data_IF_749020452048
#
_entry.id   IF_749020452048
#
_cell.length_a   1.000
_cell.length_b   1.000
_cell.length_c   1.000
_cell.angle_alpha   90.00
_cell.angle_beta   90.00
_cell.angle_gamma   90.00
#
_symmetry.space_group_name_H-M   'P 1'
#
loop_
_entity.id
_entity.type
_entity.pdbx_description
1 polymer ?
#
# COMPACT_ATOMS: atom_id res chain seq x y z
N UNK A 1 -31.54 -27.26 40.27
CA UNK A 1 -32.21 -26.50 38.65
C UNK A 1 -31.47 -25.84 37.83
N UNK A 2 -31.34 -25.66 37.16
CA UNK A 2 -30.79 -24.69 35.94
C UNK A 2 -31.59 -25.25 34.44
N UNK A 3 -31.84 -24.87 34.10
CA UNK A 3 -32.66 -24.66 32.61
C UNK A 3 -31.41 -24.58 31.55
N UNK A 4 -31.14 -25.44 30.88
CA UNK A 4 -30.07 -24.91 29.74
C UNK A 4 -31.15 -25.19 28.50
N UNK A 5 -31.41 -23.96 27.81
CA UNK A 5 -32.19 -24.11 27.01
C UNK A 5 -31.34 -23.99 25.76
N UNK A 6 -31.32 -24.96 24.96
CA UNK A 6 -30.54 -25.11 23.58
C UNK A 6 -31.31 -24.35 22.36
N UNK A 7 -30.72 -23.68 21.56
CA UNK A 7 -31.20 -23.02 20.46
C UNK A 7 -30.69 -24.11 19.24
N UNK A 8 -31.51 -24.83 19.01
CA UNK A 8 -31.43 -25.67 17.56
C UNK A 8 -31.45 -24.13 16.05
N UNK A 9 -30.53 -24.48 15.46
CA UNK A 9 -30.72 -23.62 14.20
C UNK A 9 -30.25 -24.98 13.32
N UNK A 10 -31.51 -25.17 12.39
CA UNK A 10 -31.68 -26.15 11.01
C UNK A 10 -31.04 -25.28 10.01
N UNK A 11 -30.47 -26.68 9.00
CA UNK A 11 -29.97 -26.98 7.96
C UNK A 11 -30.21 -25.73 6.92
N UNK A 12 -29.28 -25.30 6.08
CA UNK A 12 -29.76 -24.88 4.29
C UNK A 12 -28.43 -25.22 3.94
N UNK A 13 -28.03 -26.57 3.39
CA UNK A 13 -27.70 -27.13 1.69
C UNK A 13 -26.26 -26.22 1.61
N UNK A 14 -25.16 -27.29 1.14
CA UNK A 14 -24.30 -27.35 -0.02
C UNK A 14 -23.24 -26.62 -0.66
N UNK A 15 -22.28 -26.93 -0.06
CA UNK A 15 -20.81 -26.81 -0.85
C UNK A 15 -20.14 -27.53 -0.09
N UNK A 16 -19.08 -28.72 -0.89
CA UNK A 16 -17.78 -29.00 -0.45
C UNK A 16 -17.10 -27.60 -0.29
N UNK A 17 -16.35 -27.72 0.84
CA UNK A 17 -15.26 -27.26 1.54
C UNK A 17 -15.52 -26.88 2.56
N UNK A 18 -14.16 -26.90 3.73
CA UNK A 18 -14.56 -26.58 5.73
C UNK A 18 -15.12 -27.87 6.08
N UNK A 19 -14.10 -28.67 6.24
CA UNK A 19 -14.78 -29.61 7.65
C UNK A 19 -13.91 -28.98 8.80
N UNK A 20 -15.15 -28.67 10.03
CA UNK A 20 -14.95 -27.98 10.93
C UNK A 20 -13.61 -29.06 11.22
N UNK A 21 -13.15 -28.02 12.16
CA UNK A 21 -11.82 -28.88 13.19
C UNK A 21 -12.41 -29.05 14.39
N UNK A 22 -12.77 -30.45 14.27
CA UNK A 22 -13.35 -31.92 15.32
C UNK A 22 -12.69 -31.39 16.39
N UNK A 23 -12.95 -31.94 17.45
CA UNK A 23 -12.54 -32.17 18.61
C UNK A 23 -11.59 -33.48 18.28
N UNK A 24 -10.53 -33.53 18.73
CA UNK A 24 -9.77 -34.54 18.11
C UNK A 24 -10.22 -35.92 18.17
N UNK A 25 -11.62 -36.31 17.22
CA UNK A 25 -11.57 -37.97 17.89
C UNK A 25 -10.06 -38.62 18.09
N UNK A 26 -10.67 -40.39 18.93
CA UNK A 26 -9.64 -40.89 19.12
C UNK A 26 -9.27 -41.67 18.16
N UNK A 27 -7.98 -41.26 17.51
CA UNK A 27 -7.25 -41.96 15.78
C UNK A 27 -8.15 -43.25 16.18
N UNK A 28 -9.47 -44.07 15.22
CA UNK A 28 -9.43 -44.97 15.22
C UNK A 28 -8.45 -45.74 14.10
N UNK A 29 -8.75 -46.90 14.52
CA UNK A 29 -7.47 -48.22 14.42
C UNK A 29 -7.59 -48.33 12.64
N UNK A 30 -9.06 -47.85 11.92
CA UNK A 30 -9.14 -47.87 10.74
C UNK A 30 -8.48 -46.82 9.97
N UNK A 31 -8.16 -45.25 11.02
CA UNK A 31 -7.54 -44.09 10.09
C UNK A 31 -6.28 -44.77 10.17
N UNK A 32 -5.64 -45.55 10.48
CA UNK A 32 -4.08 -45.99 10.84
C UNK A 32 -3.97 -46.67 9.95
N UNK A 33 -4.64 -47.57 9.47
CA UNK A 33 -4.41 -48.77 8.34
C UNK A 33 -4.84 -47.96 7.01
N UNK A 34 -5.58 -46.92 6.79
CA UNK A 34 -5.86 -46.34 5.84
C UNK A 34 -4.68 -45.73 5.28
N UNK A 35 -3.75 -44.75 6.03
CA UNK A 35 -2.77 -43.99 6.66
C UNK A 35 -1.46 -44.86 5.79
N UNK A 36 -1.37 -46.13 6.40
CA UNK A 36 -0.12 -46.77 6.02
C UNK A 36 -0.39 -47.43 4.80
N UNK A 37 -1.86 -48.13 4.06
CA UNK A 37 -1.49 -48.41 2.91
C UNK A 37 -1.32 -47.23 1.70
N UNK A 38 -1.68 -46.05 2.44
CA UNK A 38 -1.37 -44.69 1.31
C UNK A 38 -0.05 -44.45 1.21
N UNK A 39 0.49 -44.36 2.29
CA UNK A 39 2.44 -44.11 2.48
C UNK A 39 3.01 -45.57 1.48
N UNK A 40 2.62 -46.57 2.11
CA UNK A 40 3.31 -48.03 1.32
C UNK A 40 2.94 -47.42 -0.54
N UNK A 41 2.23 -47.19 -0.72
CA UNK A 41 1.64 -47.05 -2.46
C UNK A 41 2.46 -45.76 -2.63
N UNK A 42 2.76 -44.63 -1.74
CA UNK A 42 3.58 -43.61 -2.51
C UNK A 42 5.17 -44.04 -2.47
N UNK A 43 5.55 -44.88 -1.41
CA UNK A 43 6.91 -45.45 -1.01
C UNK A 43 7.48 -46.12 -2.60
N UNK A 44 6.13 -46.88 -3.26
CA UNK A 44 6.33 -47.97 -4.30
C UNK A 44 6.16 -47.30 -6.01
N UNK A 45 5.39 -46.19 -5.34
CA UNK A 45 5.50 -45.52 -6.77
C UNK A 45 6.56 -44.65 -7.06
N UNK A 46 7.68 -44.29 -6.00
CA UNK A 46 8.12 -43.24 -6.16
C UNK A 46 9.60 -44.28 -6.74
N UNK A 47 10.01 -43.38 -8.50
CA UNK A 47 11.38 -43.53 -8.92
C UNK A 47 12.36 -42.98 -8.50
N UNK A 48 13.17 -43.32 -8.48
CA UNK A 48 15.00 -42.88 -8.31
C UNK A 48 15.22 -43.00 -9.24
N UNK A 49 16.12 -42.20 -9.78
CA UNK A 49 17.11 -42.18 -10.76
C UNK A 49 18.39 -43.43 -10.32
N UNK A 50 18.93 -43.83 -11.34
CA UNK A 50 20.24 -44.90 -10.75
C UNK A 50 21.40 -44.03 -10.35
N UNK A 51 21.25 -42.98 -10.25
CA UNK A 51 22.76 -41.83 -9.87
C UNK A 51 21.90 -41.57 -8.52
N UNK A 52 20.50 -41.55 -7.83
CA UNK A 52 20.53 -41.50 -6.43
C UNK A 52 20.50 -42.71 -5.54
N UNK A 53 20.84 -44.04 -6.11
CA UNK A 53 20.81 -45.29 -6.03
C UNK A 53 21.99 -46.46 -6.01
N UNK A 54 22.84 -45.57 -6.42
CA UNK A 54 24.21 -46.88 -7.44
C UNK A 54 25.35 -47.50 -6.03
N UNK A 55 24.94 -46.75 -5.06
CA UNK A 55 25.72 -46.76 -4.03
C UNK A 55 25.00 -47.34 -2.59
N UNK A 56 24.08 -47.34 -2.58
CA UNK A 56 23.04 -47.78 -1.38
C UNK A 56 22.44 -49.13 -1.39
N UNK A 57 22.53 -49.45 -0.30
CA UNK A 57 22.04 -50.95 -0.26
C UNK A 57 20.32 -50.90 -0.13
N UNK A 58 19.19 -51.66 -0.57
CA UNK A 58 17.60 -52.14 -0.74
C UNK A 58 17.30 -51.08 0.10
N UNK A 59 17.57 -51.60 1.38
CA UNK A 59 17.24 -51.04 3.03
C UNK A 59 17.68 -49.52 3.02
N UNK A 60 18.54 -48.99 2.14
CA UNK A 60 18.90 -47.59 2.53
C UNK A 60 18.18 -47.01 0.99
N UNK A 61 18.10 -47.79 -0.04
CA UNK A 61 17.18 -46.97 -1.10
C UNK A 61 15.62 -47.03 -1.03
N UNK A 62 15.03 -47.95 0.44
CA UNK A 62 14.04 -48.02 0.92
C UNK A 62 13.37 -45.89 2.15
N UNK A 63 14.51 -47.02 2.78
CA UNK A 63 14.56 -45.26 3.98
C UNK A 63 14.60 -44.41 3.21
N UNK A 64 15.57 -44.13 2.22
CA UNK A 64 15.89 -43.00 1.39
C UNK A 64 13.89 -42.46 0.88
N UNK A 65 13.24 -43.47 0.47
CA UNK A 65 11.91 -43.58 -0.06
C UNK A 65 11.23 -42.82 0.45
N UNK A 66 11.29 -43.73 1.75
CA UNK A 66 10.02 -43.26 2.79
C UNK A 66 10.10 -42.14 3.15
N UNK A 67 11.62 -41.20 3.53
CA UNK A 67 11.99 -40.38 3.70
C UNK A 67 11.88 -38.89 3.21
N UNK A 68 11.57 -39.42 1.23
CA UNK A 68 11.62 -38.07 0.60
C UNK A 68 9.46 -38.09 0.35
N UNK A 69 9.18 -39.24 0.71
CA UNK A 69 7.56 -39.17 0.73
C UNK A 69 7.20 -38.29 1.80
N UNK A 70 7.26 -38.75 3.11
CA UNK A 70 7.49 -37.62 4.20
C UNK A 70 8.02 -35.88 4.31
N UNK A 71 9.09 -36.08 3.26
CA UNK A 71 9.31 -34.79 3.04
C UNK A 71 8.21 -34.03 2.19
N UNK A 72 7.85 -34.75 1.21
CA UNK A 72 6.91 -34.12 0.27
C UNK A 72 5.28 -33.71 1.04
N UNK A 73 5.01 -34.92 1.74
CA UNK A 73 3.84 -34.66 2.39
C UNK A 73 3.84 -33.60 3.49
N UNK A 74 5.01 -33.20 4.27
CA UNK A 74 5.32 -31.82 5.31
C UNK A 74 5.37 -30.74 4.31
N UNK A 75 5.52 -30.70 3.43
CA UNK A 75 5.78 -29.49 2.46
C UNK A 75 3.90 -29.21 2.07
N UNK A 76 3.61 -30.43 1.25
CA UNK A 76 2.22 -30.65 1.28
C UNK A 76 1.27 -29.81 1.99
N UNK A 77 1.40 -29.80 3.51
CA UNK A 77 1.07 -29.52 4.21
C UNK A 77 1.39 -28.12 5.18
N UNK A 78 2.29 -27.61 4.57
CA UNK A 78 2.45 -26.33 5.19
C UNK A 78 2.28 -25.15 4.00
N UNK A 79 1.83 -25.94 3.21
CA UNK A 79 1.11 -25.30 1.47
C UNK A 79 -0.56 -24.93 2.16
N UNK A 80 -1.10 -26.00 2.40
CA UNK A 80 -2.32 -26.19 2.90
C UNK A 80 -3.01 -25.56 3.79
N UNK A 81 -1.67 -25.22 5.21
CA UNK A 81 -1.79 -24.34 6.40
C UNK A 81 -2.13 -22.73 6.07
N UNK A 82 -1.25 -22.59 4.94
CA UNK A 82 -0.93 -21.22 3.80
C UNK A 82 -2.23 -20.90 3.93
N UNK A 83 -3.13 -21.74 2.84
CA UNK A 83 -4.29 -22.01 2.04
C UNK A 83 -5.09 -21.46 3.36
N UNK A 84 -5.41 -22.07 4.27
CA UNK A 84 -6.61 -21.98 4.99
C UNK A 84 -6.18 -20.97 5.87
N UNK A 85 -4.71 -20.81 6.31
CA UNK A 85 -4.74 -19.65 7.13
C UNK A 85 -5.46 -18.22 6.53
N UNK A 86 -4.83 -18.45 5.14
CA UNK A 86 -5.41 -16.67 4.25
C UNK A 86 -6.65 -16.96 4.07
N UNK A 87 -7.42 -17.74 4.11
CA UNK A 87 -8.81 -18.29 3.88
C UNK A 87 -9.65 -17.64 5.12
N UNK A 88 -8.90 -18.26 6.24
CA UNK A 88 -9.61 -18.00 7.39
C UNK A 88 -9.74 -16.35 7.89
N UNK A 89 -8.54 -15.70 7.67
CA UNK A 89 -8.11 -14.69 7.88
C UNK A 89 -9.02 -13.20 7.20
N UNK A 90 -9.23 -13.64 5.68
CA UNK A 90 -10.18 -13.36 4.86
C UNK A 90 -11.87 -13.60 5.12
N UNK A 91 -12.13 -14.14 5.85
CA UNK A 91 -13.38 -14.32 6.60
C UNK A 91 -13.50 -13.54 7.73
N UNK A 92 -12.58 -13.41 8.66
CA UNK A 92 -12.73 -12.53 9.89
C UNK A 92 -12.69 -11.24 8.96
N UNK A 93 -11.63 -10.54 7.74
CA UNK A 93 -11.55 -9.42 7.74
C UNK A 93 -13.20 -8.91 6.86
N UNK A 94 -13.88 -9.93 6.21
CA UNK A 94 -15.19 -9.72 5.95
C UNK A 94 -16.31 -9.23 6.95
N UNK A 95 -15.99 -10.14 8.22
CA UNK A 95 -16.77 -9.36 9.04
C UNK A 95 -16.25 -8.28 9.67
N UNK A 96 -15.20 -7.62 9.95
CA UNK A 96 -14.87 -6.47 10.30
C UNK A 96 -14.94 -5.52 9.49
N UNK A 97 -15.11 -4.15 9.83
CA UNK A 97 -14.60 -2.92 9.07
C UNK A 97 -13.47 -2.52 9.04
N UNK A 98 -12.94 -2.20 7.85
CA UNK A 98 -11.86 -2.06 7.66
C UNK A 98 -10.45 -0.90 9.03
N UNK A 99 -11.13 -0.78 9.95
CA UNK A 99 -10.31 -0.15 10.86
C UNK A 99 -10.05 -1.04 11.81
N UNK A 100 -10.89 -1.84 12.28
CA UNK A 100 -11.28 -2.83 13.33
C UNK A 100 -10.01 -4.12 12.49
N UNK A 101 -10.44 -4.54 10.88
CA UNK A 101 -9.44 -5.31 10.93
C UNK A 101 -7.64 -4.77 10.93
N UNK A 102 -7.45 -3.70 10.02
CA UNK A 102 -6.07 -3.00 11.14
C UNK A 102 -5.80 -2.96 12.10
N UNK A 103 -6.54 -2.50 13.11
CA UNK A 103 -6.71 -2.82 14.85
C UNK A 103 -6.23 -4.34 15.28
N UNK A 104 -6.65 -5.23 14.86
CA UNK A 104 -7.03 -6.96 14.62
C UNK A 104 -5.60 -7.05 14.15
N UNK A 105 -4.99 -7.03 13.50
CA UNK A 105 -3.33 -7.34 12.73
C UNK A 105 -2.54 -6.91 13.77
N UNK A 106 -2.32 -5.62 14.27
CA UNK A 106 -1.48 -4.96 14.92
C UNK A 106 -2.22 -5.10 16.35
N UNK A 107 -3.04 -5.97 16.94
CA UNK A 107 -3.43 -6.61 18.71
C UNK A 107 -2.46 -7.74 19.06
N UNK A 108 -1.76 -8.34 18.37
CA UNK A 108 -1.26 -9.64 18.61
C UNK A 108 -1.61 -11.14 18.88
N UNK A 109 -3.46 -10.64 18.94
CA UNK A 109 -3.72 -11.59 18.85
C UNK A 109 -3.83 -12.79 17.85
N UNK A 110 -3.28 -12.76 16.59
CA UNK A 110 -2.72 -13.35 15.98
C UNK A 110 -1.35 -13.93 16.02
N UNK A 111 -1.03 -15.50 15.84
CA UNK A 111 -0.11 -16.53 16.23
C UNK A 111 1.07 -15.88 14.58
N UNK A 112 0.82 -14.54 14.07
CA UNK A 112 1.80 -14.44 13.15
C UNK A 112 1.62 -12.65 12.88
N UNK A 113 2.70 -12.04 12.09
CA UNK A 113 2.93 -10.43 12.17
C UNK A 113 1.69 -10.04 11.32
N UNK A 114 1.19 -8.96 12.14
CA UNK A 114 -0.09 -7.99 11.06
C UNK A 114 0.63 -7.97 9.69
N UNK A 115 1.64 -7.64 9.72
CA UNK A 115 1.92 -7.32 8.00
C UNK A 115 1.97 -9.09 6.99
N UNK A 116 2.12 -10.28 8.11
CA UNK A 116 1.77 -11.22 7.50
C UNK A 116 0.51 -11.49 7.19
N UNK A 117 -0.45 -11.13 7.85
CA UNK A 117 -2.01 -11.55 8.17
C UNK A 117 -2.41 -10.62 6.77
N UNK A 118 -1.79 -9.43 6.19
CA UNK A 118 -2.52 -8.54 5.75
C UNK A 118 -2.06 -8.94 4.07
N UNK A 119 -0.90 -9.50 4.20
CA UNK A 119 -0.11 -9.78 2.81
C UNK A 119 -0.95 -11.37 2.35
N UNK A 120 -1.13 -12.20 2.96
CA UNK A 120 -2.21 -13.27 3.22
C UNK A 120 -3.13 -13.06 2.78
N UNK A 121 -4.31 -12.56 2.81
CA UNK A 121 -5.20 -11.72 2.57
C UNK A 121 -5.44 -11.48 1.38
N UNK A 122 -4.43 -9.94 1.42
CA UNK A 122 -4.08 -9.77 -0.31
C UNK A 122 -4.52 -10.72 -1.24
N UNK A 123 -3.28 -11.91 -1.10
CA UNK A 123 -3.16 -12.57 -2.20
C UNK A 123 -4.22 -13.83 -2.37
N UNK A 124 -4.88 -14.40 -0.99
CA UNK A 124 -6.11 -15.02 -1.26
C UNK A 124 -7.05 -13.83 -1.60
N UNK A 125 -7.56 -12.76 -1.76
CA UNK A 125 -8.65 -11.90 -2.75
C UNK A 125 -8.43 -11.56 -4.26
N UNK A 126 -7.02 -12.13 -4.14
CA UNK A 126 -6.75 -11.41 -5.83
C UNK A 126 -6.29 -12.39 -6.32
N UNK A 127 -5.74 -13.54 -6.13
CA UNK A 127 -6.19 -14.79 -6.94
C UNK A 127 -5.72 -16.01 -6.34
N UNK A 128 -4.71 -16.50 -4.90
CA UNK A 128 -5.01 -17.64 -4.33
C UNK A 128 -6.73 -18.30 -4.34
N UNK A 129 -7.47 -17.64 -3.90
CA UNK A 129 -8.95 -18.49 -3.89
C UNK A 129 -9.11 -18.63 -5.18
N UNK A 130 -9.14 -18.26 -6.12
CA UNK A 130 -9.31 -18.81 -7.53
C UNK A 130 -8.52 -19.72 -8.31
N UNK A 131 -7.75 -19.71 -8.28
CA UNK A 131 -6.38 -20.60 -8.74
C UNK A 131 -6.24 -21.92 -8.21
N UNK A 132 -6.06 -22.86 -9.58
CA UNK A 132 -5.91 -24.43 -8.93
C UNK A 132 -3.87 -24.43 -8.64
N UNK A 133 -3.55 -23.86 -8.06
CA UNK A 133 -2.24 -23.74 -7.50
C UNK A 133 -2.14 -24.69 -6.38
N UNK A 134 -1.20 -26.31 -6.53
CA UNK A 134 -0.84 -26.77 -5.63
C UNK A 134 -0.34 -26.21 -4.48
N UNK A 135 -1.04 -27.01 -3.40
CA UNK A 135 -0.30 -26.45 -1.76
C UNK A 135 0.90 -26.52 -1.91
N UNK A 136 2.05 -27.28 -2.01
CA UNK A 136 3.18 -27.49 -2.08
C UNK A 136 3.95 -26.05 -2.60
N UNK A 137 3.18 -25.77 -3.76
CA UNK A 137 4.02 -24.37 -4.67
C UNK A 137 4.45 -23.25 -3.32
N UNK A 138 2.63 -23.37 -2.94
CA UNK A 138 2.18 -21.79 -1.81
C UNK A 138 3.37 -22.04 -0.49
N UNK A 139 3.72 -23.66 -0.02
CA UNK A 139 4.44 -23.36 0.79
C UNK A 139 6.02 -22.99 0.92
N UNK A 140 6.75 -22.90 -0.71
CA UNK A 140 7.81 -22.61 -1.35
C UNK A 140 7.84 -20.86 -1.06
N UNK A 141 6.98 -20.23 -0.94
CA UNK A 141 6.41 -18.92 -0.96
C UNK A 141 6.40 -18.11 -0.49
N UNK A 142 7.25 -16.79 0.32
CA UNK A 142 6.14 -15.89 1.37
C UNK A 142 5.12 -15.33 1.10
N UNK A 143 4.54 -15.04 1.99
CA UNK A 143 3.54 -14.54 2.12
C UNK A 143 3.75 -12.92 1.19
N UNK A 144 4.95 -12.29 1.35
CA UNK A 144 5.13 -11.22 0.69
C UNK A 144 5.11 -11.09 -0.81
N UNK A 145 5.71 -12.45 -0.87
CA UNK A 145 5.64 -12.49 -2.64
C UNK A 145 4.34 -12.96 -3.29
N UNK A 146 3.31 -13.81 -2.51
CA UNK A 146 2.03 -13.99 -2.69
C UNK A 146 1.23 -12.94 -3.19
N UNK A 147 1.33 -12.21 -2.05
CA UNK A 147 0.55 -10.99 -1.99
C UNK A 147 1.37 -9.57 -3.37
N UNK A 148 2.10 -9.71 -3.54
CA UNK A 148 2.67 -8.76 -4.63
C UNK A 148 2.51 -9.54 -5.85
N UNK A 149 2.63 -11.03 -6.50
CA UNK A 149 2.26 -11.35 -7.16
C UNK A 149 0.06 -11.15 -7.54
N UNK A 150 -0.11 -11.33 -6.35
CA UNK A 150 -1.85 -10.27 -6.39
C UNK A 150 -1.38 -9.05 -7.10
N UNK A 151 -0.71 -8.32 -6.97
CA UNK A 151 -0.48 -6.72 -7.52
C UNK A 151 -0.24 -6.52 -8.73
N UNK A 152 0.30 -7.20 -9.78
CA UNK A 152 0.92 -7.23 -11.06
C UNK A 152 -0.38 -7.37 -12.02
N UNK A 153 -0.34 -6.84 -13.14
CA UNK A 153 -0.95 -7.28 -14.57
C UNK A 153 -1.51 -9.02 -14.51
N UNK A 154 -2.07 -8.85 -15.11
CA UNK A 154 -2.60 -10.57 -15.43
C UNK A 154 -1.90 -11.87 -16.03
N UNK A 155 -1.13 -11.00 -17.27
CA UNK A 155 0.10 -11.53 -17.94
C UNK A 155 1.14 -12.19 -16.86
N UNK A 156 2.10 -11.02 -16.17
CA UNK A 156 2.88 -11.11 -15.30
C UNK A 156 2.15 -12.05 -13.58
N UNK A 157 1.11 -12.28 -13.53
CA UNK A 157 0.26 -12.87 -12.32
C UNK A 157 0.17 -14.64 -13.56
N UNK A 158 -0.09 -14.63 -14.28
CA UNK A 158 -0.13 -16.09 -14.77
C UNK A 158 1.54 -16.92 -14.92
N UNK A 159 1.91 -15.81 -15.49
CA UNK A 159 3.52 -16.07 -15.63
C UNK A 159 4.42 -16.64 -14.03
N UNK A 160 3.86 -15.76 -13.03
CA UNK A 160 4.03 -16.01 -11.86
C UNK A 160 3.84 -17.61 -11.39
N UNK A 161 2.49 -17.67 -11.36
CA UNK A 161 1.68 -18.51 -10.76
C UNK A 161 2.30 -20.01 -11.36
N UNK A 162 2.38 -20.07 -12.89
CA UNK A 162 3.40 -21.00 -13.68
C UNK A 162 4.52 -21.27 -12.71
N UNK A 163 5.88 -20.10 -12.88
CA UNK A 163 6.67 -21.04 -12.08
C UNK A 163 6.39 -21.40 -10.71
N UNK A 164 5.58 -21.09 -10.28
CA UNK A 164 5.43 -21.66 -8.48
C UNK A 164 5.19 -23.22 -8.65
N UNK A 165 4.20 -23.25 -9.70
CA UNK A 165 3.97 -24.57 -10.08
C UNK A 165 4.75 -25.76 -9.96
N UNK A 166 5.65 -25.27 -10.83
CA UNK A 166 6.67 -25.53 -11.84
C UNK A 166 7.93 -26.16 -10.36
N UNK A 167 7.99 -25.79 -9.36
CA UNK A 167 9.08 -25.98 -7.75
C UNK A 167 10.37 -24.91 -8.30
N UNK A 168 10.11 -24.34 -9.27
CA UNK A 168 11.39 -23.71 -9.52
C UNK A 168 11.05 -22.13 -8.65
N UNK A 169 11.63 -22.54 -7.38
CA UNK A 169 11.88 -21.72 -6.10
C UNK A 169 11.74 -20.26 -6.43
N UNK A 170 10.97 -19.66 -6.22
CA UNK A 170 10.27 -18.27 -6.63
C UNK A 170 10.70 -16.90 -5.34
N UNK A 171 11.90 -16.38 -5.81
CA UNK A 171 12.31 -15.37 -4.63
C UNK A 171 11.76 -13.83 -5.00
N UNK A 172 11.77 -12.95 -4.17
CA UNK A 172 11.38 -11.51 -4.24
C UNK A 172 12.14 -11.07 -5.69
N UNK A 173 13.54 -11.90 -5.90
CA UNK A 173 14.54 -10.64 -7.06
C UNK A 173 13.42 -11.13 -8.41
N UNK A 174 13.11 -12.52 -7.95
CA UNK A 174 12.58 -13.15 -9.43
C UNK A 174 11.15 -12.02 -9.74
N UNK A 175 10.50 -11.92 -8.72
CA UNK A 175 9.21 -11.31 -8.79
C UNK A 175 9.84 -9.67 -9.54
N UNK A 176 10.54 -9.38 -8.50
CA UNK A 176 11.15 -7.81 -8.78
C UNK A 176 12.08 -7.64 -10.65
N UNK A 177 12.17 -8.83 -11.07
CA UNK A 177 12.57 -8.78 -13.16
C UNK A 177 11.24 -9.30 -13.04
N UNK A 178 10.28 -9.77 -12.87
CA UNK A 178 9.04 -10.07 -13.86
C UNK A 178 8.15 -8.71 -13.80
N UNK A 179 8.49 -8.11 -11.97
CA UNK A 179 7.26 -6.79 -12.42
C UNK A 179 8.27 -5.39 -13.02
N UNK A 180 9.29 -6.12 -13.29
CA UNK A 180 10.28 -4.80 -13.85
C UNK A 180 10.51 -3.71 -13.03
N UNK A 181 11.95 -3.24 -12.69
CA UNK A 181 12.05 -2.04 -12.51
C UNK A 181 11.53 -0.68 -13.73
N UNK A 182 9.83 -0.81 -13.15
CA UNK A 182 9.24 -0.08 -13.76
C UNK A 182 10.03 1.15 -12.40
N UNK A 183 11.21 2.27 -12.47
CA UNK A 183 11.00 3.14 -11.84
C UNK A 183 10.19 4.11 -11.82
N UNK A 184 9.39 4.47 -10.42
CA UNK A 184 8.33 5.34 -10.79
C UNK A 184 8.48 6.26 -11.73
N UNK A 185 7.28 6.43 -12.82
CA UNK A 185 7.41 7.81 -13.75
C UNK A 185 8.28 8.92 -13.31
N UNK A 186 8.18 9.38 -12.11
CA UNK A 186 8.40 10.59 -11.17
C UNK A 186 10.00 9.94 -10.89
N UNK A 187 10.60 9.15 -10.83
CA UNK A 187 12.18 8.42 -10.54
C UNK A 187 12.52 8.87 -11.65
N UNK A 188 12.17 8.02 -12.79
CA UNK A 188 12.56 8.56 -14.42
C UNK A 188 12.80 10.16 -14.39
N UNK A 189 11.95 10.50 -14.75
CA UNK A 189 11.96 12.30 -14.78
C UNK A 189 13.00 12.69 -13.71
N UNK A 190 12.65 12.48 -12.10
CA UNK A 190 14.27 12.78 -11.45
C UNK A 190 15.43 12.49 -11.85
N UNK A 191 15.67 11.25 -12.73
CA UNK A 191 16.88 10.83 -13.12
C UNK A 191 17.32 11.50 -14.00
N UNK A 192 16.20 11.76 -15.19
CA UNK A 192 16.11 12.52 -16.66
C UNK A 192 16.45 14.31 -16.51
N UNK A 193 16.35 15.03 -15.31
CA UNK A 193 16.09 16.24 -15.04
C UNK A 193 18.01 16.54 -14.45
N UNK A 194 18.46 15.02 -13.63
CA UNK A 194 19.80 15.23 -13.19
C UNK A 194 20.91 15.22 -14.45
N UNK A 195 20.41 14.04 -14.84
CA UNK A 195 21.27 14.06 -16.26
C UNK A 195 21.84 15.07 -16.96
N UNK A 196 20.04 15.80 -17.36
CA UNK A 196 19.86 16.99 -17.61
C UNK A 196 20.87 18.12 -16.90
N UNK A 197 20.90 18.36 -16.12
CA UNK A 197 21.75 19.56 -14.93
C UNK A 197 23.06 19.27 -15.03
N UNK A 198 23.43 17.78 -14.77
CA UNK A 198 25.04 17.47 -14.84
C UNK A 198 25.68 18.03 -16.68
N UNK A 199 25.07 17.84 -17.73
CA UNK A 199 25.46 17.74 -19.03
C UNK A 199 25.43 19.49 -18.81
N UNK A 200 24.34 20.20 -18.55
CA UNK A 200 24.31 21.82 -18.63
C UNK A 200 25.57 22.19 -17.80
N UNK A 201 25.76 21.82 -16.53
CA UNK A 201 27.15 22.31 -15.95
C UNK A 201 28.55 21.61 -16.22
N UNK A 202 28.45 20.62 -16.87
CA UNK A 202 29.66 20.20 -18.20
C UNK A 202 29.63 21.24 -19.20
N UNK A 203 28.58 21.70 -19.83
CA UNK A 203 29.08 22.40 -21.44
C UNK A 203 28.91 24.14 -20.93
N UNK A 204 28.73 24.26 -19.90
CA UNK A 204 28.96 25.97 -19.38
C UNK A 204 30.15 26.56 -19.15
N UNK A 205 30.95 27.20 -19.36
CA UNK A 205 32.21 27.62 -20.04
C UNK A 205 32.21 28.66 -18.54
N UNK A 206 33.21 28.80 -18.32
CA UNK A 206 32.99 30.05 -16.81
C UNK A 206 32.79 30.95 -17.06
N UNK A 207 33.13 31.84 -18.87
CA UNK A 207 33.01 33.27 -18.69
C UNK A 207 31.68 33.55 -18.95
N UNK A 208 30.40 32.32 -19.14
CA UNK A 208 29.05 32.04 -19.30
C UNK A 208 28.46 32.22 -18.12
N UNK A 209 29.41 31.55 -17.13
CA UNK A 209 28.84 31.56 -15.71
C UNK A 209 29.22 32.76 -15.04
N UNK A 210 30.09 32.99 -15.47
CA UNK A 210 30.16 35.22 -14.90
C UNK A 210 29.12 36.04 -15.62
N UNK A 211 29.14 35.67 -16.89
CA UNK A 211 27.58 36.28 -17.57
C UNK A 211 26.62 36.40 -17.10
N UNK A 212 25.92 34.97 -16.25
CA UNK A 212 25.14 34.91 -15.90
C UNK A 212 25.15 35.61 -14.43
N UNK A 213 26.36 35.10 -13.50
CA UNK A 213 26.12 36.06 -12.26
C UNK A 213 25.81 37.47 -12.37
N UNK A 214 26.44 38.12 -13.10
CA UNK A 214 26.56 39.46 -13.35
C UNK A 214 24.84 40.23 -14.06
N UNK A 215 24.38 39.34 -14.99
CA UNK A 215 22.91 39.50 -14.68
C UNK A 215 21.85 39.56 -13.36
N UNK A 216 22.25 37.94 -12.86
CA UNK A 216 21.78 38.40 -11.43
C UNK A 216 22.05 39.36 -10.51
N UNK A 217 22.79 40.51 -10.13
CA UNK A 217 23.68 40.86 -10.11
C UNK A 217 23.01 42.42 -9.91
N UNK A 218 22.44 42.62 -11.52
CA UNK A 218 21.82 43.51 -11.96
C UNK A 218 20.76 43.90 -11.97
N UNK A 219 19.41 42.23 -11.87
CA UNK A 219 18.42 41.83 -11.91
C UNK A 219 17.86 42.53 -10.17
N UNK A 220 19.16 42.15 -9.46
CA UNK A 220 18.98 41.90 -7.75
C UNK A 220 18.91 43.81 -7.38
N UNK A 221 19.91 44.19 -8.41
CA UNK A 221 20.03 45.84 -7.89
C UNK A 221 18.44 46.33 -8.49
N UNK A 222 18.16 46.04 -9.59
CA UNK A 222 16.98 46.75 -10.11
C UNK A 222 15.73 46.32 -8.65
N UNK A 223 15.66 45.07 -8.48
CA UNK A 223 14.59 44.97 -7.79
C UNK A 223 14.42 45.14 -5.94
N UNK A 224 15.65 45.39 -5.96
CA UNK A 224 15.87 46.25 -4.73
C UNK A 224 15.15 48.00 -4.75
N UNK A 225 15.91 48.55 -5.90
CA UNK A 225 15.26 50.00 -6.84
C UNK A 225 13.52 49.98 -6.32
N UNK A 226 13.01 49.03 -6.98
CA UNK A 226 11.77 48.63 -7.41
C UNK A 226 11.10 48.81 -6.02
N UNK A 227 11.18 47.94 -5.09
CA UNK A 227 11.02 47.76 -3.71
C UNK A 227 10.77 48.93 -2.61
N UNK A 228 12.06 49.24 -3.09
CA UNK A 228 11.88 50.57 -2.16
C UNK A 228 11.38 51.71 -2.46
N UNK A 229 11.18 51.94 -4.09
CA UNK A 229 10.23 52.75 -4.54
C UNK A 229 8.53 52.59 -4.02
N UNK A 230 8.17 51.08 -4.29
CA UNK A 230 7.15 50.77 -3.41
C UNK A 230 7.18 51.06 -2.03
N UNK A 231 7.69 51.01 -1.03
CA UNK A 231 7.66 51.09 0.11
C UNK A 231 7.51 52.84 0.53
N UNK A 232 8.15 53.37 -0.78
CA UNK A 232 7.81 54.80 -1.02
C UNK A 232 5.84 55.40 -1.08
N UNK A 233 5.68 54.66 -1.89
CA UNK A 233 4.46 54.76 -2.22
C UNK A 233 3.55 54.45 -1.43
N UNK A 234 3.47 53.37 -0.48
CA UNK A 234 2.61 52.94 0.57
C UNK A 234 2.80 53.41 1.31
N UNK A 235 4.03 54.40 2.27
CA UNK A 235 4.09 55.46 2.98
C UNK A 235 3.06 56.86 2.40
N UNK A 236 3.44 57.24 1.51
CA UNK A 236 2.33 58.30 1.22
C UNK A 236 0.93 58.05 1.24
N UNK A 237 0.37 57.00 0.45
CA UNK A 237 -0.93 56.68 0.64
C UNK A 237 -1.28 56.30 2.01
N UNK A 238 -0.52 55.88 3.05
CA UNK A 238 -0.59 55.62 4.17
C UNK A 238 -0.82 57.25 4.96
N UNK A 239 -0.14 58.30 4.38
CA UNK A 239 -0.31 59.73 4.93
C UNK A 239 -2.19 60.15 4.21
N UNK A 240 -2.07 59.82 2.94
CA UNK A 240 -3.45 60.57 2.45
C UNK A 240 -4.75 59.44 2.91
N UNK A 241 -4.78 58.49 3.52
CA UNK A 241 -5.85 58.23 4.08
C UNK A 241 -6.24 58.41 5.23
N UNK A 242 -4.98 58.75 6.04
CA UNK A 242 -5.09 59.11 7.55
C UNK A 242 -5.39 60.72 7.47
N UNK A 243 -5.18 61.42 5.93
CA UNK A 243 -5.56 62.91 5.99
C UNK A 243 -7.33 62.68 5.61
N UNK A 244 -7.53 61.84 4.65
CA UNK A 244 -9.08 61.46 4.23
C UNK A 244 -9.97 61.35 5.63
N UNK A 245 -9.32 59.87 6.55
CA UNK A 245 -9.83 59.68 7.88
C UNK A 245 -10.22 61.33 9.01
N UNK A 246 -9.11 62.08 8.66
CA UNK A 246 -9.35 63.50 9.26
C UNK A 246 -10.78 64.14 9.11
N UNK A 247 -10.50 64.26 7.51
CA UNK A 247 -11.63 65.05 7.21
C UNK A 247 -13.04 64.63 7.14
N UNK A 248 -13.05 63.05 6.78
CA UNK A 248 -14.06 62.54 7.25
C UNK A 248 -15.25 62.54 8.90
N UNK A 249 -13.90 62.34 9.27
CA UNK A 249 -14.60 62.57 10.91
C UNK A 249 -14.86 64.10 11.23
N UNK A 250 -14.35 64.98 10.16
CA UNK A 250 -14.76 66.56 10.19
C UNK A 250 -15.88 66.68 9.84
N UNK A 251 -16.23 66.43 8.84
CA UNK A 251 -17.37 66.40 7.55
C UNK A 251 -18.70 65.78 8.77
N UNK A 252 -18.06 64.65 9.13
CA UNK A 252 -19.13 63.67 10.33
C UNK A 252 -19.76 64.71 11.10
N UNK A 253 -19.04 65.13 11.77
CA UNK A 253 -18.84 66.54 13.17
C UNK A 253 -19.90 67.77 12.48
N UNK A 254 -19.11 68.13 11.01
CA UNK A 254 -20.25 69.17 10.62
C UNK A 254 -21.82 68.62 10.68
N UNK A 255 -21.78 67.40 10.17
CA UNK A 255 -23.63 67.27 9.33
C UNK A 255 -24.34 66.50 11.25
N UNK A 256 -23.38 66.08 12.06
CA UNK A 256 -24.18 66.09 13.06
C UNK A 256 -24.32 67.37 13.67
N UNK A 257 -23.98 68.78 13.84
CA UNK A 257 -23.86 69.92 14.03
C UNK A 257 -25.43 70.36 13.58
N UNK A 258 -25.24 70.65 12.11
CA UNK A 258 -26.13 70.81 11.20
C UNK A 258 -27.95 70.44 11.30
N UNK A 259 -27.78 69.09 11.51
CA UNK A 259 -29.00 67.96 11.96
C UNK A 259 -29.40 68.51 13.90
N UNK A 260 -28.55 69.17 14.35
CA UNK A 260 -28.87 69.41 15.38
C UNK A 260 -29.46 70.93 15.82
N UNK A 261 -29.19 71.77 14.58
CA UNK A 261 -29.58 73.09 14.58
C UNK A 261 -30.56 73.44 14.25
N UNK A 262 -31.74 72.46 13.40
CA UNK A 262 -32.92 72.58 12.64
C UNK A 262 -33.00 73.47 11.72
N UNK A 263 -32.01 73.35 10.24
CA UNK A 263 -32.31 73.99 9.35
C UNK A 263 -32.72 73.42 8.19
N UNK A 264 -33.80 74.09 7.65
CA UNK A 264 -34.76 73.54 6.68
C UNK A 264 -33.94 73.50 5.02
N UNK A 265 -34.31 72.43 4.46
CA UNK A 265 -34.02 71.42 3.39
C UNK A 265 -33.47 72.35 2.37
N UNK A 266 -33.24 73.94 2.19
CA UNK A 266 -32.41 74.22 0.76
C UNK A 266 -31.41 74.70 1.04
N UNK A 267 -30.80 74.94 2.16
CA UNK A 267 -29.52 75.42 2.10
C UNK A 267 -28.28 74.00 1.71
N UNK A 268 -28.61 73.03 1.95
CA UNK A 268 -27.90 71.75 1.85
C UNK A 268 -27.22 71.32 0.37
N UNK A 269 -28.05 72.16 -0.39
CA UNK A 269 -27.49 71.95 -2.10
C UNK A 269 -26.24 73.16 -2.77
N UNK A 270 -26.25 74.02 -2.07
CA UNK A 270 -25.34 75.39 -2.00
C UNK A 270 -23.70 74.82 -1.23
N UNK A 271 -24.08 73.90 -0.10
CA UNK A 271 -22.95 73.57 0.82
C UNK A 271 -22.25 72.84 0.22
N UNK A 272 -22.91 71.50 -1.24
CA UNK A 272 -22.36 70.51 -1.56
C UNK A 272 -21.46 71.42 -2.71
N UNK A 273 -21.72 72.29 -3.70
CA UNK A 273 -21.40 72.78 -4.34
C UNK A 273 -19.67 73.75 -4.24
N UNK A 274 -19.60 74.00 -3.37
CA UNK A 274 -18.23 74.36 -3.08
C UNK A 274 -17.28 73.59 -2.29
N UNK A 275 -17.64 72.59 -2.78
CA UNK A 275 -16.33 71.30 -2.49
C UNK A 275 -15.73 70.17 -3.40
N UNK A 276 -15.87 70.50 -4.33
CA UNK A 276 -15.67 70.16 -5.65
C UNK A 276 -14.24 71.47 -6.20
#
# INVERSE_FOLDING_TARGET
>A
MAIVRAYSFGHLVHSNYIQPIHRRDPVTSSGIAEYDQSLDSAIDGLQLSRACTSKLSPSQVENMKTNVVLANEAIATAGNAVRASAGALYEIKKDVKNKNWTALTESGALQMSGRMARDLVKAYESWIRDSDVPDEALARVSARVLARIGSVDAGKRTHAINKIKRGEGYTEQDLTKIIGNSKSPVRRQIDDLVAQAEREIKSTTDEEKASQFDKLKMDNVNMKAKLERQKALNIELQNQNKNLDKNNKELIKLLHQAATEGVSPVSASEAAAALV
#
